data_IF_021378253428
#
_entry.id   IF_021378253428
#
_cell.length_a   1.000
_cell.length_b   1.000
_cell.length_c   1.000
_cell.angle_alpha   90.00
_cell.angle_beta   90.00
_cell.angle_gamma   90.00
#
_symmetry.space_group_name_H-M   'P 1'
#
loop_
_entity.id
_entity.type
_entity.pdbx_description
1 polymer ?
#
# COMPACT_ATOMS: atom_id res chain seq x y z
N UNK A 1 -43.55 -73.44 80.72
CA UNK A 1 -45.23 -72.73 79.96
C UNK A 1 -45.01 -73.29 78.65
N UNK A 2 -44.00 -73.50 77.45
CA UNK A 2 -44.04 -74.36 76.60
C UNK A 2 -45.05 -76.01 76.99
N UNK A 3 -44.09 -76.30 77.72
CA UNK A 3 -44.34 -77.75 78.21
C UNK A 3 -45.80 -78.21 78.48
N UNK A 4 -46.39 -76.71 78.89
CA UNK A 4 -48.34 -77.08 79.38
C UNK A 4 -49.07 -76.98 78.12
N UNK A 5 -48.65 -76.11 77.24
CA UNK A 5 -49.59 -75.99 76.11
C UNK A 5 -49.18 -76.94 75.09
N UNK A 6 -48.03 -77.77 75.11
CA UNK A 6 -47.50 -78.51 74.33
C UNK A 6 -48.83 -80.03 74.54
N UNK A 7 -49.12 -80.08 75.78
CA UNK A 7 -49.70 -81.05 76.59
C UNK A 7 -51.29 -80.42 76.32
N UNK A 8 -51.31 -79.66 76.08
CA UNK A 8 -52.92 -79.04 74.92
C UNK A 8 -52.83 -79.37 74.06
N UNK A 9 -52.06 -79.53 73.36
CA UNK A 9 -51.81 -79.07 71.79
C UNK A 9 -52.04 -81.06 71.57
N UNK A 10 -51.49 -81.99 72.45
CA UNK A 10 -51.84 -83.26 72.13
C UNK A 10 -52.83 -84.00 72.81
N UNK A 11 -53.71 -83.01 73.31
CA UNK A 11 -55.14 -83.79 73.60
C UNK A 11 -56.33 -82.81 74.10
N UNK A 12 -56.58 -82.13 72.78
CA UNK A 12 -57.83 -80.80 72.47
C UNK A 12 -58.79 -80.74 73.54
N UNK A 13 -59.01 -82.17 73.71
CA UNK A 13 -60.58 -82.63 74.26
C UNK A 13 -60.85 -82.89 75.60
N UNK A 14 -59.31 -82.41 76.25
CA UNK A 14 -59.23 -82.72 77.85
C UNK A 14 -59.79 -81.19 78.40
N UNK A 15 -60.55 -81.03 79.59
CA UNK A 15 -60.18 -79.59 80.54
C UNK A 15 -59.38 -79.50 80.94
N UNK A 16 -58.54 -78.27 80.58
CA UNK A 16 -57.40 -77.89 81.02
C UNK A 16 -57.75 -76.55 82.41
N UNK A 17 -57.19 -76.52 83.26
CA UNK A 17 -57.03 -75.02 84.45
C UNK A 17 -56.48 -74.28 84.06
N UNK A 18 -56.85 -73.26 83.15
CA UNK A 18 -55.76 -72.04 83.03
C UNK A 18 -56.50 -70.97 84.47
N UNK A 19 -54.94 -70.51 84.46
CA UNK A 19 -55.10 -69.61 85.99
C UNK A 19 -55.22 -68.33 84.99
N UNK A 20 -56.20 -67.55 85.54
CA UNK A 20 -56.62 -66.43 84.83
C UNK A 20 -55.85 -65.19 84.73
N UNK A 21 -54.80 -65.38 85.83
CA UNK A 21 -53.31 -63.96 85.37
C UNK A 21 -52.83 -64.16 84.04
N UNK A 22 -52.98 -65.29 83.39
CA UNK A 22 -52.28 -65.69 81.87
C UNK A 22 -53.06 -65.47 80.91
N UNK A 23 -54.31 -65.69 81.34
CA UNK A 23 -55.30 -64.92 80.51
C UNK A 23 -55.63 -63.51 79.92
N UNK A 24 -55.38 -62.65 81.31
CA UNK A 24 -54.77 -61.74 81.34
C UNK A 24 -54.07 -60.47 80.62
N UNK A 25 -52.81 -61.80 81.09
CA UNK A 25 -51.52 -61.31 80.50
C UNK A 25 -51.61 -61.40 78.61
N UNK A 26 -51.93 -62.68 78.34
CA UNK A 26 -52.16 -62.82 77.17
C UNK A 26 -53.45 -62.05 76.33
N UNK A 27 -54.25 -61.77 76.92
CA UNK A 27 -54.89 -60.07 76.66
C UNK A 27 -54.52 -59.02 76.50
N UNK A 28 -53.74 -58.30 77.50
CA UNK A 28 -53.02 -56.94 77.28
C UNK A 28 -52.07 -57.45 76.63
N UNK A 29 -51.16 -58.19 75.93
CA UNK A 29 -50.55 -58.64 74.79
C UNK A 29 -50.95 -58.35 73.76
N UNK A 30 -52.11 -58.69 73.36
CA UNK A 30 -52.94 -58.52 72.58
C UNK A 30 -53.02 -57.09 71.98
N UNK A 31 -53.70 -56.46 72.99
CA UNK A 31 -53.78 -55.01 73.29
C UNK A 31 -52.66 -54.46 72.56
N UNK A 32 -51.94 -54.77 73.28
CA UNK A 32 -50.49 -53.85 72.83
C UNK A 32 -50.20 -54.06 71.22
N UNK A 33 -50.21 -55.80 70.42
CA UNK A 33 -49.80 -55.49 69.74
C UNK A 33 -50.90 -55.05 68.34
N UNK A 34 -52.42 -54.64 68.53
CA UNK A 34 -53.39 -54.27 67.87
C UNK A 34 -53.04 -53.01 68.29
N UNK A 35 -52.42 -52.30 68.84
CA UNK A 35 -52.14 -50.86 68.81
C UNK A 35 -50.98 -50.53 68.48
N UNK A 36 -49.80 -51.16 68.65
CA UNK A 36 -48.84 -51.21 67.53
C UNK A 36 -48.83 -51.54 66.14
N UNK A 37 -49.76 -52.25 65.67
CA UNK A 37 -50.37 -52.93 64.05
C UNK A 37 -51.07 -51.30 63.39
N UNK A 38 -51.81 -50.53 64.90
CA UNK A 38 -52.73 -49.87 64.41
C UNK A 38 -51.51 -48.34 64.00
N UNK A 39 -50.32 -48.37 64.83
CA UNK A 39 -49.70 -47.50 64.73
C UNK A 39 -48.50 -47.76 63.50
N UNK A 40 -47.99 -48.57 63.08
CA UNK A 40 -47.36 -49.33 61.86
C UNK A 40 -47.99 -49.12 60.58
N UNK A 41 -49.70 -49.14 60.67
CA UNK A 41 -50.20 -48.63 59.49
C UNK A 41 -50.33 -47.69 58.88
N UNK A 42 -50.97 -46.82 60.41
CA UNK A 42 -50.72 -45.11 60.39
C UNK A 42 -49.28 -44.74 59.46
N UNK A 43 -48.23 -45.18 60.21
CA UNK A 43 -47.22 -44.61 59.50
C UNK A 43 -46.84 -45.04 58.44
N UNK A 44 -47.05 -46.49 57.86
CA UNK A 44 -47.24 -46.98 56.64
C UNK A 44 -48.13 -46.27 55.95
N UNK A 45 -49.25 -45.50 56.25
CA UNK A 45 -49.97 -44.73 55.28
C UNK A 45 -49.32 -42.88 55.27
N UNK A 46 -48.86 -42.59 55.59
CA UNK A 46 -47.98 -41.71 55.75
C UNK A 46 -46.58 -41.63 54.85
N UNK A 47 -46.43 -42.72 54.42
CA UNK A 47 -44.23 -43.08 54.17
C UNK A 47 -45.48 -43.35 52.51
N UNK A 48 -46.53 -43.71 52.35
CA UNK A 48 -46.79 -44.38 50.72
C UNK A 48 -47.64 -42.55 50.73
N UNK A 49 -48.24 -41.37 51.28
CA UNK A 49 -48.49 -40.18 50.61
C UNK A 49 -47.14 -40.09 50.70
N UNK A 50 -45.93 -39.88 51.11
CA UNK A 50 -44.70 -38.91 51.15
C UNK A 50 -44.51 -39.50 49.86
N UNK A 51 -44.03 -40.66 49.17
CA UNK A 51 -43.53 -41.53 48.22
C UNK A 51 -44.97 -40.70 46.92
N UNK A 52 -45.72 -41.05 47.51
CA UNK A 52 -46.69 -40.40 46.07
C UNK A 52 -46.37 -38.56 45.48
N UNK A 53 -46.49 -38.16 46.69
CA UNK A 53 -45.96 -36.32 46.53
C UNK A 53 -44.36 -36.44 45.72
N UNK A 54 -43.19 -37.25 46.49
CA UNK A 54 -42.15 -36.89 45.68
C UNK A 54 -42.42 -37.44 44.39
N UNK A 55 -42.79 -38.68 44.25
CA UNK A 55 -42.99 -39.21 42.91
C UNK A 55 -43.57 -38.20 41.25
N UNK A 56 -44.26 -37.31 42.48
CA UNK A 56 -45.24 -36.38 41.62
C UNK A 56 -44.12 -35.60 41.42
N UNK A 57 -43.55 -34.78 42.40
CA UNK A 57 -42.85 -33.64 42.20
C UNK A 57 -41.48 -34.33 41.21
N UNK A 58 -41.18 -35.44 41.01
CA UNK A 58 -39.91 -35.92 40.44
C UNK A 58 -40.65 -35.78 39.01
N UNK A 59 -41.98 -36.37 38.74
CA UNK A 59 -42.46 -36.25 36.93
C UNK A 59 -42.77 -34.91 36.69
N UNK A 60 -42.78 -33.77 37.68
CA UNK A 60 -43.11 -32.21 37.51
C UNK A 60 -41.54 -31.77 36.72
N UNK A 61 -40.31 -32.04 37.41
CA UNK A 61 -39.13 -32.00 37.31
C UNK A 61 -38.73 -32.69 35.97
N UNK A 62 -39.03 -33.77 35.93
CA UNK A 62 -38.58 -34.47 34.57
C UNK A 62 -39.29 -33.48 33.53
N UNK A 63 -40.56 -33.16 33.42
CA UNK A 63 -41.04 -32.54 32.26
C UNK A 63 -40.44 -31.58 32.38
N UNK A 64 -40.19 -30.52 33.24
CA UNK A 64 -39.59 -29.36 33.76
C UNK A 64 -38.07 -29.03 32.48
N UNK A 65 -36.87 -30.27 33.01
CA UNK A 65 -36.12 -30.69 32.27
C UNK A 65 -35.97 -30.80 31.16
N UNK A 66 -37.45 -31.48 30.42
CA UNK A 66 -36.80 -32.21 29.17
C UNK A 66 -37.39 -30.93 28.40
N UNK A 67 -38.86 -29.92 28.52
CA UNK A 67 -38.85 -28.63 28.08
C UNK A 67 -37.42 -27.78 28.10
N UNK A 68 -36.53 -27.51 29.12
CA UNK A 68 -35.52 -26.86 28.97
C UNK A 68 -34.66 -27.46 28.36
N UNK A 69 -33.93 -28.84 27.87
CA UNK A 69 -33.67 -29.04 27.15
C UNK A 69 -33.79 -28.87 25.53
N UNK A 70 -35.01 -28.84 25.28
CA UNK A 70 -36.03 -28.91 24.21
C UNK A 70 -35.37 -27.11 23.51
N UNK A 71 -35.94 -26.53 24.08
CA UNK A 71 -35.96 -25.00 24.22
C UNK A 71 -34.57 -24.45 24.07
N UNK A 72 -33.14 -25.54 24.56
CA UNK A 72 -31.81 -25.12 24.61
C UNK A 72 -31.29 -25.70 23.19
N UNK A 73 -31.83 -26.90 22.64
CA UNK A 73 -31.79 -27.78 21.16
C UNK A 73 -32.26 -26.68 20.69
N UNK A 74 -33.27 -26.40 20.63
CA UNK A 74 -33.67 -25.32 19.18
C UNK A 74 -33.01 -23.76 19.33
N UNK A 75 -32.56 -23.61 20.24
CA UNK A 75 -31.74 -22.27 20.59
C UNK A 75 -30.65 -22.44 19.65
N UNK A 76 -29.76 -23.93 19.99
CA UNK A 76 -28.46 -23.90 19.99
C UNK A 76 -28.43 -23.78 18.34
N UNK A 77 -29.97 -24.90 17.45
CA UNK A 77 -29.80 -24.88 16.29
C UNK A 77 -29.91 -23.69 15.53
N UNK A 78 -30.82 -22.65 16.32
CA UNK A 78 -30.86 -21.24 15.33
C UNK A 78 -29.48 -20.30 15.50
N UNK A 79 -28.76 -20.82 16.61
CA UNK A 79 -27.58 -20.15 16.55
C UNK A 79 -26.36 -20.55 15.40
N UNK A 80 -26.79 -21.65 15.08
CA UNK A 80 -25.45 -22.70 14.40
C UNK A 80 -26.19 -22.05 12.87
N UNK A 81 -27.14 -22.03 12.93
CA UNK A 81 -27.90 -21.49 11.49
C UNK A 81 -27.18 -20.34 11.36
N UNK A 82 -27.32 -19.18 12.52
CA UNK A 82 -26.46 -17.97 12.47
C UNK A 82 -25.13 -17.59 11.98
N UNK A 83 -23.93 -18.44 12.85
CA UNK A 83 -23.20 -18.78 12.42
C UNK A 83 -22.51 -19.28 10.79
N UNK A 84 -23.12 -19.68 10.53
CA UNK A 84 -23.07 -20.67 9.31
C UNK A 84 -23.36 -19.24 7.70
N UNK A 85 -24.38 -18.98 8.06
CA UNK A 85 -24.51 -17.62 7.49
C UNK A 85 -23.96 -16.66 7.74
N UNK A 86 -23.33 -15.92 8.96
CA UNK A 86 -22.30 -15.11 8.68
C UNK A 86 -20.96 -15.61 8.59
N UNK A 87 -20.55 -16.74 8.40
CA UNK A 87 -19.43 -17.29 7.74
C UNK A 87 -19.77 -17.60 6.33
N UNK A 88 -20.68 -17.50 5.42
CA UNK A 88 -21.02 -17.79 4.42
C UNK A 88 -20.97 -15.93 3.82
N UNK A 89 -21.32 -15.12 4.79
CA UNK A 89 -21.39 -13.18 4.23
C UNK A 89 -19.89 -13.28 4.48
N UNK A 90 -19.03 -13.61 5.38
CA UNK A 90 -17.47 -13.27 5.21
C UNK A 90 -16.42 -13.86 4.70
N UNK A 91 -17.07 -14.88 3.73
CA UNK A 91 -16.13 -15.33 2.67
C UNK A 91 -16.74 -15.08 1.82
N UNK A 92 -17.55 -14.54 1.36
CA UNK A 92 -17.98 -13.66 0.27
C UNK A 92 -17.77 -11.98 0.06
N UNK A 93 -17.32 -11.51 1.64
CA UNK A 93 -16.70 -10.43 1.83
C UNK A 93 -15.13 -10.45 1.34
N UNK A 94 -14.78 -11.18 1.94
CA UNK A 94 -13.16 -11.35 1.56
C UNK A 94 -13.21 -11.85 -0.09
N UNK A 95 -13.36 -12.95 -0.42
CA UNK A 95 -13.54 -12.86 -1.89
C UNK A 95 -13.63 -11.39 -2.84
N UNK A 96 -14.59 -10.71 -2.36
CA UNK A 96 -14.70 -9.53 -2.59
C UNK A 96 -13.29 -8.28 -2.67
N UNK A 97 -13.08 -8.27 -1.45
CA UNK A 97 -11.60 -7.98 -0.79
C UNK A 97 -10.55 -8.11 -2.42
N UNK A 98 -10.27 -9.35 -1.98
CA UNK A 98 -9.29 -9.80 -2.91
C UNK A 98 -9.26 -9.15 -4.37
N UNK A 99 -10.74 -9.52 -5.12
CA UNK A 99 -10.93 -9.11 -6.45
C UNK A 99 -10.24 -7.46 -6.32
N UNK A 100 -11.04 -6.71 -5.26
CA UNK A 100 -10.99 -5.03 -5.37
C UNK A 100 -9.55 -4.83 -5.15
N UNK A 101 -8.55 -5.64 -4.24
CA UNK A 101 -7.01 -5.41 -4.06
C UNK A 101 -6.27 -6.25 -5.63
N UNK A 102 -6.71 -6.63 -6.27
CA UNK A 102 -6.19 -6.92 -7.49
C UNK A 102 -6.28 -5.79 -8.84
N UNK A 103 -7.86 -5.63 -8.73
CA UNK A 103 -8.30 -4.73 -9.41
C UNK A 103 -6.99 -3.51 -9.50
N UNK A 104 -7.35 -3.24 -7.99
CA UNK A 104 -6.41 -1.57 -7.59
C UNK A 104 -4.93 -1.85 -7.93
N UNK A 105 -4.20 -3.19 -7.45
CA UNK A 105 -2.98 -2.80 -8.29
C UNK A 105 -2.78 -3.07 -9.81
N UNK A 106 -3.60 -3.45 -10.24
CA UNK A 106 -3.56 -3.41 -11.94
C UNK A 106 -3.76 -1.86 -12.91
N UNK A 107 -5.29 -1.58 -11.64
CA UNK A 107 -4.88 0.50 -12.15
C UNK A 107 -4.13 1.12 -11.50
N UNK A 108 -3.08 0.34 -10.46
CA UNK A 108 -1.91 1.44 -10.35
C UNK A 108 -0.47 1.01 -11.36
N UNK A 109 -0.83 0.13 -11.91
CA UNK A 109 0.42 -0.16 -12.86
C UNK A 109 0.17 0.37 -14.04
N UNK A 110 -1.12 0.33 -14.24
CA UNK A 110 -1.53 1.29 -15.66
C UNK A 110 -1.29 2.51 -15.80
N UNK A 111 -1.79 3.11 -14.25
CA UNK A 111 -1.30 4.64 -14.24
C UNK A 111 -0.27 5.26 -14.01
N UNK A 112 0.76 3.95 -13.63
CA UNK A 112 2.50 3.87 -13.74
C UNK A 112 3.06 3.86 -15.04
N UNK A 113 2.46 3.12 -15.87
CA UNK A 113 2.94 3.43 -17.53
C UNK A 113 2.26 4.33 -18.20
N UNK A 114 1.01 4.92 -18.13
CA UNK A 114 0.71 6.11 -18.53
C UNK A 114 1.56 7.35 -18.20
N UNK A 115 2.01 7.37 -16.84
CA UNK A 115 2.56 8.55 -16.44
C UNK A 115 4.01 8.38 -17.05
N UNK A 116 4.89 7.07 -17.34
CA UNK A 116 5.92 7.38 -18.23
C UNK A 116 5.65 7.17 -19.43
N UNK A 117 4.34 6.64 -20.41
CA UNK A 117 4.75 7.29 -21.51
C UNK A 117 4.24 8.99 -21.72
N UNK A 118 3.74 9.45 -20.61
CA UNK A 118 3.53 11.19 -20.75
C UNK A 118 4.69 11.72 -20.51
N UNK A 119 5.68 11.21 -19.90
CA UNK A 119 7.22 11.95 -19.68
C UNK A 119 7.92 11.78 -20.94
N UNK A 120 7.54 10.59 -21.68
CA UNK A 120 8.20 10.37 -22.52
C UNK A 120 7.73 11.23 -23.89
N UNK A 121 6.22 11.09 -24.09
CA UNK A 121 5.93 12.29 -25.21
C UNK A 121 6.70 13.76 -25.00
N UNK A 122 6.52 14.32 -23.58
CA UNK A 122 7.03 15.66 -22.66
C UNK A 122 8.90 15.92 -23.22
N UNK A 123 9.27 14.97 -23.21
CA UNK A 123 10.86 14.94 -23.06
C UNK A 123 10.82 14.92 -25.13
N UNK A 124 10.05 14.56 -26.02
CA UNK A 124 9.97 14.42 -27.18
C UNK A 124 9.59 15.90 -28.03
N UNK A 125 8.13 15.78 -26.81
CA UNK A 125 8.36 17.56 -27.46
C UNK A 125 9.38 18.77 -27.57
N UNK A 126 9.78 18.59 -25.95
CA UNK A 126 10.82 19.73 -26.12
C UNK A 126 12.16 19.76 -27.08
N UNK A 127 12.05 18.05 -27.00
CA UNK A 127 13.47 18.31 -28.40
C UNK A 127 12.88 18.60 -29.74
N UNK A 128 11.77 18.54 -30.14
CA UNK A 128 11.12 19.40 -31.44
C UNK A 128 11.30 20.56 -31.61
N UNK A 129 10.85 21.23 -30.03
CA UNK A 129 10.85 22.43 -30.12
C UNK A 129 12.18 23.08 -30.30
N UNK A 130 13.24 22.38 -30.06
CA UNK A 130 14.48 22.95 -30.01
C UNK A 130 14.57 22.84 -31.76
N UNK A 131 14.77 21.36 -32.12
CA UNK A 131 15.05 21.43 -33.61
C UNK A 131 14.13 22.48 -34.62
N UNK A 132 13.04 22.96 -34.02
CA UNK A 132 12.52 24.06 -34.68
C UNK A 132 13.12 25.08 -34.42
N UNK A 133 13.53 25.80 -33.31
CA UNK A 133 14.19 26.93 -33.13
C UNK A 133 15.48 26.49 -33.90
N UNK A 134 16.43 26.05 -33.98
CA UNK A 134 17.41 25.61 -34.69
C UNK A 134 17.47 26.17 -36.46
N UNK A 135 15.88 25.02 -36.57
CA UNK A 135 15.45 25.20 -38.06
C UNK A 135 15.31 26.80 -38.66
N UNK A 136 14.63 27.39 -37.35
CA UNK A 136 13.89 28.94 -37.66
C UNK A 136 15.12 29.91 -37.78
N UNK A 137 16.54 29.28 -37.13
CA UNK A 137 17.82 30.37 -36.65
C UNK A 137 18.55 29.89 -38.20
N UNK A 138 19.08 28.29 -38.86
CA UNK A 138 19.46 28.62 -40.50
C UNK A 138 18.35 29.11 -40.96
N UNK A 139 17.16 29.25 -40.85
CA UNK A 139 16.18 29.85 -42.41
C UNK A 139 16.75 31.34 -42.19
N UNK A 140 16.63 32.18 -40.84
CA UNK A 140 16.71 33.29 -40.67
C UNK A 140 18.31 33.63 -41.44
N UNK A 141 19.55 32.71 -41.15
CA UNK A 141 20.60 33.04 -41.99
C UNK A 141 20.67 32.84 -43.28
N UNK A 142 19.83 32.08 -43.85
CA UNK A 142 19.89 31.58 -45.65
C UNK A 142 19.47 32.78 -46.00
N UNK A 143 17.86 33.62 -45.38
CA UNK A 143 17.51 34.67 -45.89
C UNK A 143 18.42 36.02 -45.78
N UNK A 144 19.14 35.90 -45.14
CA UNK A 144 20.08 37.33 -44.94
C UNK A 144 21.24 36.98 -45.78
N UNK A 145 21.76 35.64 -45.95
CA UNK A 145 22.74 35.32 -47.01
C UNK A 145 22.30 35.95 -47.93
N UNK A 146 20.94 35.41 -48.59
CA UNK A 146 20.55 35.83 -50.00
C UNK A 146 19.95 37.01 -50.38
N UNK A 147 20.02 38.21 -49.22
CA UNK A 147 19.62 39.49 -49.27
C UNK A 147 21.00 39.81 -49.44
N UNK A 148 22.13 39.38 -49.29
CA UNK A 148 23.45 39.72 -49.42
C UNK A 148 24.03 39.41 -50.66
N UNK A 149 23.60 38.44 -51.00
CA UNK A 149 24.41 37.80 -52.96
C UNK A 149 23.03 39.00 -53.72
N UNK A 150 21.76 39.38 -53.52
CA UNK A 150 20.63 39.92 -54.31
C UNK A 150 21.73 41.48 -54.62
N UNK A 151 22.49 42.31 -53.34
CA UNK A 151 23.05 43.29 -52.86
C UNK A 151 24.70 43.46 -54.09
N UNK A 152 25.49 42.06 -53.70
CA UNK A 152 26.74 41.57 -54.64
C UNK A 152 25.95 41.75 -56.32
N UNK A 153 24.89 40.84 -56.37
CA UNK A 153 24.24 40.79 -58.11
C UNK A 153 24.07 42.26 -58.29
N UNK A 154 23.62 43.20 -57.44
CA UNK A 154 23.44 44.98 -58.01
C UNK A 154 24.80 45.71 -57.92
N UNK A 155 25.63 45.23 -57.16
CA UNK A 155 26.93 46.10 -57.70
C UNK A 155 27.61 45.23 -58.83
N UNK A 156 27.58 44.00 -59.02
CA UNK A 156 28.14 43.52 -60.29
C UNK A 156 27.27 44.34 -61.69
N UNK A 157 26.11 44.28 -61.62
CA UNK A 157 25.24 45.21 -63.01
C UNK A 157 25.64 46.42 -63.25
N UNK A 158 25.62 47.20 -61.72
CA UNK A 158 26.24 48.45 -61.90
C UNK A 158 28.36 48.60 -62.44
N UNK A 159 28.44 47.72 -62.05
CA UNK A 159 30.14 47.85 -62.39
C UNK A 159 29.81 47.18 -64.31
N UNK A 160 29.32 46.14 -64.79
CA UNK A 160 29.42 45.87 -66.11
C UNK A 160 28.77 47.44 -67.09
N UNK A 161 28.25 47.96 -66.47
CA UNK A 161 27.43 49.13 -66.88
C UNK A 161 28.35 50.37 -66.61
N UNK A 162 29.23 50.63 -65.73
CA UNK A 162 30.66 51.23 -65.87
C UNK A 162 31.66 51.09 -67.08
N UNK A 163 31.50 49.90 -66.80
CA UNK A 163 32.72 48.85 -67.75
C UNK A 163 32.42 49.17 -69.22
N UNK A 164 31.05 48.97 -69.64
CA UNK A 164 30.42 48.77 -71.09
C UNK A 164 31.02 50.64 -71.60
N UNK A 165 30.46 52.15 -70.63
CA UNK A 165 30.59 53.13 -70.60
C UNK A 165 31.74 53.66 -71.21
N UNK A 166 32.78 52.72 -69.99
CA UNK A 166 34.54 53.14 -70.29
C UNK A 166 34.67 52.64 -71.08
N UNK A 167 34.60 51.50 -72.12
CA UNK A 167 34.82 50.80 -73.42
C UNK A 167 34.22 52.11 -74.41
N UNK A 168 33.18 52.76 -74.08
CA UNK A 168 32.41 52.95 -75.56
C UNK A 168 33.51 54.88 -75.60
N UNK A 169 34.11 55.10 -74.27
CA UNK A 169 34.62 56.23 -74.35
C UNK A 169 35.89 55.82 -74.48
N UNK A 170 36.66 54.83 -74.73
CA UNK A 170 38.16 54.59 -75.47
C UNK A 170 37.86 54.08 -76.40
N UNK A 171 36.46 53.24 -77.14
CA UNK A 171 36.22 53.21 -78.30
C UNK A 171 36.55 54.69 -79.30
N UNK A 172 35.78 55.92 -78.27
CA UNK A 172 35.65 56.90 -79.11
C UNK A 172 36.90 57.64 -79.24
N UNK A 173 37.77 57.73 -78.03
CA UNK A 173 39.14 58.19 -77.87
C UNK A 173 39.97 57.48 -78.84
N UNK A 174 39.48 56.29 -79.22
CA UNK A 174 40.39 55.62 -80.10
C UNK A 174 40.46 56.10 -81.84
N UNK A 175 38.69 56.32 -81.82
CA UNK A 175 38.48 56.91 -82.96
C UNK A 175 39.09 58.07 -83.24
N UNK A 176 39.16 58.96 -82.18
CA UNK A 176 39.85 60.64 -82.01
C UNK A 176 41.20 60.21 -82.40
N UNK A 177 42.06 59.27 -81.87
CA UNK A 177 43.24 59.32 -82.03
C UNK A 177 43.44 58.84 -83.54
N UNK A 178 42.87 57.90 -83.94
CA UNK A 178 42.61 57.48 -85.27
C UNK A 178 42.86 58.86 -86.34
N UNK A 179 41.70 59.74 -85.92
CA UNK A 179 41.82 61.15 -86.38
C UNK A 179 42.95 62.04 -86.61
N UNK A 180 43.36 61.77 -85.31
CA UNK A 180 44.82 62.76 -85.33
C UNK A 180 46.09 61.97 -86.00
N UNK A 181 46.16 60.66 -86.00
CA UNK A 181 47.52 59.64 -86.39
C UNK A 181 47.65 59.75 -88.28
N UNK A 182 46.51 61.01 -88.89
CA UNK A 182 46.35 60.90 -90.27
C UNK A 182 47.18 62.10 -90.83
N UNK A 183 48.31 62.27 -89.96
CA UNK A 183 49.25 63.19 -90.57
C UNK A 183 50.83 62.80 -90.68
N UNK A 184 51.46 62.20 -91.69
CA UNK A 184 52.14 61.61 -91.53
C UNK A 184 53.89 61.92 -90.72
N UNK A 185 54.19 61.06 -89.82
CA UNK A 185 55.66 61.37 -89.38
C UNK A 185 56.56 59.44 -89.83
N UNK A 186 57.40 59.62 -90.17
CA UNK A 186 58.71 58.95 -90.71
C UNK A 186 59.76 59.37 -89.81
N UNK A 187 59.64 57.45 -89.39
CA UNK A 187 61.19 56.62 -89.09
C UNK A 187 61.76 57.05 -87.57
N UNK A 188 61.69 56.16 -86.70
CA UNK A 188 62.90 55.06 -86.93
C UNK A 188 62.82 54.13 -85.82
N UNK A 189 63.19 52.55 -86.17
CA UNK A 189 63.29 51.70 -85.00
C UNK A 189 64.86 50.89 -85.81
N UNK A 190 64.79 50.08 -84.19
CA UNK A 190 64.98 49.89 -83.00
C UNK A 190 66.50 49.40 -82.71
N UNK A 191 66.70 48.88 -81.48
CA UNK A 191 66.37 48.10 -80.17
C UNK A 191 67.56 48.01 -79.16
N UNK A 192 67.81 47.12 -78.42
CA UNK A 192 67.21 46.59 -77.44
C UNK A 192 67.30 46.78 -75.75
N UNK A 193 66.63 45.97 -75.30
CA UNK A 193 66.38 45.44 -73.79
C UNK A 193 67.59 45.43 -72.52
N UNK A 194 66.91 45.69 -70.92
CA UNK A 194 66.90 44.74 -70.05
C UNK A 194 65.95 45.23 -69.24
N UNK A 195 65.40 44.39 -68.54
CA UNK A 195 64.81 43.89 -67.20
C UNK A 195 64.98 44.17 -65.99
N UNK A 196 64.27 44.39 -64.78
CA UNK A 196 64.54 44.14 -63.57
C UNK A 196 64.68 45.54 -62.83
N UNK A 197 63.90 45.73 -61.62
CA UNK A 197 63.69 45.86 -60.21
C UNK A 197 63.19 46.77 -60.02
N UNK A 198 62.93 46.37 -58.86
CA UNK A 198 63.08 46.93 -57.03
C UNK A 198 61.58 48.48 -57.11
N UNK A 199 60.60 47.76 -56.28
CA UNK A 199 60.65 48.55 -54.97
C UNK A 199 59.33 48.52 -54.57
N UNK A 200 58.97 47.63 -53.59
CA UNK A 200 57.96 48.07 -52.15
C UNK A 200 56.43 48.10 -52.20
N UNK A 201 56.14 48.19 -51.32
CA UNK A 201 56.02 47.92 -49.93
C UNK A 201 54.83 47.45 -49.25
N UNK A 202 54.74 46.27 -48.19
CA UNK A 202 54.01 45.82 -47.43
C UNK A 202 53.31 46.66 -46.42
N UNK A 203 52.19 47.20 -46.05
CA UNK A 203 51.58 47.31 -44.78
C UNK A 203 50.93 46.14 -43.90
N UNK A 204 51.50 45.87 -42.30
CA UNK A 204 51.42 45.36 -41.52
C UNK A 204 49.26 44.92 -41.11
N UNK A 205 48.91 43.87 -40.17
CA UNK A 205 47.46 44.13 -40.10
C UNK A 205 47.32 44.89 -38.42
N UNK A 206 46.48 45.29 -38.33
CA UNK A 206 46.09 45.57 -36.68
C UNK A 206 44.81 44.63 -35.77
N UNK A 207 45.59 44.78 -34.32
CA UNK A 207 45.57 44.08 -33.47
C UNK A 207 43.99 44.10 -33.23
N UNK A 208 43.50 43.37 -32.37
CA UNK A 208 42.46 43.14 -31.55
C UNK A 208 42.91 44.02 -30.09
N UNK A 209 41.53 45.09 -29.45
CA UNK A 209 41.80 45.37 -28.19
C UNK A 209 40.37 45.66 -27.44
N UNK A 210 40.09 45.33 -26.32
CA UNK A 210 39.21 45.48 -25.23
C UNK A 210 37.95 44.11 -25.36
N UNK A 211 37.25 44.28 -24.68
CA UNK A 211 37.57 44.09 -23.40
C UNK A 211 36.08 43.31 -22.49
N UNK A 212 36.53 42.66 -21.32
CA UNK A 212 35.10 41.58 -20.80
C UNK A 212 35.32 42.09 -19.17
N UNK A 213 34.70 42.45 -18.56
CA UNK A 213 35.13 42.47 -16.85
C UNK A 213 34.00 41.23 -16.25
N UNK A 214 34.95 41.06 -14.69
CA UNK A 214 34.58 40.02 -14.51
C UNK A 214 33.19 39.91 -13.81
N UNK A 215 32.64 39.17 -13.10
CA UNK A 215 32.71 38.82 -11.50
C UNK A 215 32.67 37.59 -10.53
N UNK A 216 33.44 37.64 -9.96
CA UNK A 216 33.51 36.89 -8.68
C UNK A 216 32.18 35.59 -8.17
N UNK A 217 32.46 34.12 -8.49
CA UNK A 217 31.63 33.59 -7.02
C UNK A 217 32.28 32.61 -6.64
N UNK A 218 32.91 32.15 -5.18
CA UNK A 218 33.75 31.44 -4.67
C UNK A 218 32.72 30.26 -4.40
N UNK A 219 33.50 28.66 -4.36
CA UNK A 219 33.05 27.44 -4.27
C UNK A 219 32.60 27.62 -2.67
N UNK A 220 31.60 26.84 -2.30
CA UNK A 220 30.48 26.57 -1.31
C UNK A 220 31.84 24.94 -0.50
N UNK A 221 32.70 24.97 0.47
CA UNK A 221 33.10 23.94 1.26
C UNK A 221 31.77 23.25 2.08
N UNK A 222 31.47 21.82 1.96
CA UNK A 222 30.12 21.18 2.71
C UNK A 222 31.12 20.15 4.11
N UNK A 223 31.23 20.98 5.22
CA UNK A 223 31.34 19.95 5.89
C UNK A 223 31.43 20.08 7.37
N UNK A 224 30.49 19.13 8.33
CA UNK A 224 30.73 19.26 9.82
C UNK A 224 29.24 20.37 10.77
N UNK A 225 28.49 19.60 10.62
CA UNK A 225 27.75 19.74 12.16
C UNK A 225 28.17 18.68 13.09
N UNK A 226 28.25 19.12 14.08
CA UNK A 226 28.47 18.48 15.50
C UNK A 226 28.16 16.71 15.46
N UNK A 227 28.67 15.67 15.80
CA UNK A 227 28.50 14.11 16.11
C UNK A 227 27.86 14.34 17.85
N UNK A 228 26.88 14.08 18.11
CA UNK A 228 26.63 13.55 19.86
C UNK A 228 25.20 12.89 20.15
N UNK A 229 25.16 11.50 21.08
CA UNK A 229 25.78 10.33 20.77
C UNK A 229 24.84 9.26 20.69
N UNK A 230 25.53 8.05 20.64
CA UNK A 230 24.92 6.52 20.95
C UNK A 230 23.36 6.45 20.81
N UNK A 231 23.24 5.60 20.21
CA UNK A 231 22.45 4.22 20.34
C UNK A 231 21.08 4.01 20.57
N UNK A 232 20.01 4.47 19.96
CA UNK A 232 18.68 4.32 19.59
C UNK A 232 19.10 3.86 18.03
N UNK A 233 18.13 2.51 17.83
CA UNK A 233 17.63 2.08 17.06
C UNK A 233 17.01 2.88 15.98
N UNK A 234 17.53 3.44 14.84
CA UNK A 234 16.48 4.50 14.19
C UNK A 234 16.04 3.82 13.22
N UNK A 235 14.61 2.94 13.36
CA UNK A 235 13.92 2.37 12.89
C UNK A 235 13.34 3.57 12.21
N UNK A 236 13.10 3.21 10.44
CA UNK A 236 12.00 4.16 9.41
C UNK A 236 11.05 3.38 9.10
N UNK A 237 10.13 4.33 8.83
CA UNK A 237 8.46 3.80 8.85
C UNK A 237 8.50 3.04 7.46
N UNK A 238 8.13 2.20 6.82
CA UNK A 238 7.94 1.59 5.49
C UNK A 238 7.34 2.03 4.58
N UNK A 239 6.17 3.00 5.27
CA UNK A 239 5.27 3.70 4.48
C UNK A 239 5.44 5.07 4.19
N UNK A 240 6.06 6.01 5.25
CA UNK A 240 6.69 7.39 5.10
C UNK A 240 7.69 8.09 5.75
N UNK A 241 8.65 7.13 5.54
CA UNK A 241 10.05 7.22 5.43
C UNK A 241 10.42 8.14 6.97
N UNK A 242 9.23 8.32 8.11
CA UNK A 242 9.60 9.06 9.25
C UNK A 242 10.58 8.45 10.45
N UNK A 243 11.25 8.47 10.50
CA UNK A 243 12.02 8.07 11.95
C UNK A 243 11.43 8.67 13.15
N UNK A 244 10.36 8.65 13.13
CA UNK A 244 10.07 8.98 14.57
C UNK A 244 8.32 7.42 14.77
N UNK A 245 9.37 6.53 15.18
CA UNK A 245 9.16 4.87 15.17
C UNK A 245 8.38 4.78 16.94
N UNK A 246 7.94 4.09 17.25
CA UNK A 246 7.55 3.66 18.78
C UNK A 246 7.36 2.11 19.00
N UNK A 247 8.10 1.60 19.64
CA UNK A 247 8.10 -0.36 19.92
C UNK A 247 6.97 -0.19 20.94
N UNK A 248 5.78 -1.21 20.47
CA UNK A 248 4.99 -0.98 21.31
C UNK A 248 4.51 -2.99 21.93
N UNK A 249 4.53 -3.09 22.72
CA UNK A 249 3.64 -4.64 22.67
C UNK A 249 2.71 -4.94 22.14
N UNK A 250 2.66 -6.43 21.21
CA UNK A 250 1.43 -6.52 20.51
C UNK A 250 0.58 -7.53 21.30
N UNK A 251 -0.06 -7.12 21.43
CA UNK A 251 -1.70 -7.74 22.32
C UNK A 251 -2.17 -8.79 21.86
N UNK A 252 -2.67 -8.77 20.61
CA UNK A 252 -2.62 -9.59 19.23
C UNK A 252 -1.74 -10.31 19.55
N UNK A 253 -0.31 -10.74 19.10
CA UNK A 253 0.36 -12.00 19.30
C UNK A 253 1.05 -12.23 20.98
N UNK A 254 0.61 -13.46 21.32
CA UNK A 254 1.25 -14.08 22.40
C UNK A 254 1.85 -14.71 22.28
N UNK A 255 3.17 -14.73 22.80
CA UNK A 255 4.43 -15.71 22.28
C UNK A 255 4.12 -16.70 23.34
N UNK A 256 4.01 -16.70 24.77
CA UNK A 256 3.86 -18.01 25.51
C UNK A 256 3.12 -17.28 26.37
N UNK A 257 2.47 -18.48 27.87
CA UNK A 257 2.26 -17.62 28.78
C UNK A 257 2.77 -18.17 30.27
N UNK A 258 4.25 -17.47 31.04
CA UNK A 258 4.76 -17.58 32.05
C UNK A 258 4.31 -17.60 33.41
N UNK A 259 4.30 -17.94 33.98
CA UNK A 259 3.32 -17.67 35.24
C UNK A 259 2.17 -17.08 35.44
N UNK A 260 1.24 -17.67 34.09
CA UNK A 260 -0.20 -16.89 34.37
C UNK A 260 -0.58 -15.27 33.47
N UNK A 261 0.91 -15.40 33.12
CA UNK A 261 0.86 -13.72 32.74
C UNK A 261 1.21 -14.04 31.17
N UNK A 262 0.55 -13.44 30.41
CA UNK A 262 0.95 -13.67 29.00
C UNK A 262 2.04 -12.50 28.37
N UNK A 263 2.72 -13.01 28.07
CA UNK A 263 4.40 -12.19 27.44
C UNK A 263 3.69 -12.29 25.95
N UNK A 264 3.66 -11.11 25.45
CA UNK A 264 3.13 -10.36 23.84
C UNK A 264 4.35 -10.08 23.36
N UNK A 265 4.16 -10.52 21.99
CA UNK A 265 5.18 -10.40 20.88
C UNK A 265 5.64 -8.41 20.68
N UNK A 266 6.49 -8.30 20.29
CA UNK A 266 6.39 -6.42 19.52
C UNK A 266 6.14 -6.09 18.67
N UNK A 267 5.78 -4.82 18.14
CA UNK A 267 5.27 -3.97 17.22
C UNK A 267 5.86 -2.88 17.12
N UNK A 268 6.12 -2.16 16.17
CA UNK A 268 6.82 -0.96 15.77
C UNK A 268 5.36 -0.12 14.99
N UNK A 269 4.97 1.46 15.90
CA UNK A 269 4.30 2.20 15.38
C UNK A 269 4.72 3.48 15.08
N UNK A 270 4.67 3.87 13.53
CA UNK A 270 4.95 4.92 13.46
C UNK A 270 4.15 6.30 13.37
N UNK A 271 4.87 7.54 14.22
CA UNK A 271 3.94 8.33 14.80
C UNK A 271 3.27 9.61 14.21
N UNK A 272 3.72 9.61 12.50
CA UNK A 272 3.59 10.50 11.66
C UNK A 272 2.64 9.75 11.00
N UNK A 273 2.38 8.55 10.47
CA UNK A 273 0.92 8.07 9.52
C UNK A 273 0.15 6.73 10.45
N UNK A 274 0.72 6.31 11.66
CA UNK A 274 0.34 5.58 12.50
C UNK A 274 0.10 4.21 11.94
N UNK A 275 0.81 3.90 10.90
CA UNK A 275 1.39 2.37 10.22
C UNK A 275 1.75 1.70 11.27
N UNK A 276 1.53 0.18 11.15
CA UNK A 276 1.98 -0.73 12.47
C UNK A 276 2.97 -2.00 11.68
N UNK A 277 3.75 -2.25 12.16
CA UNK A 277 4.77 -3.25 11.40
C UNK A 277 5.50 -4.57 12.54
N UNK A 278 5.72 -5.29 11.86
CA UNK A 278 6.51 -6.62 13.44
C UNK A 278 7.72 -6.08 13.17
N UNK A 279 7.91 -6.07 14.85
CA UNK A 279 9.76 -5.80 15.31
C UNK A 279 10.70 -7.03 14.73
#
# INVERSE_FOLDING_TARGET
MEEEWEKVEEKPEKKFKVEGYYLLNQRAKIEELERNLQEEKAARAETEGKINSLQSEMELHAKAFEGKIHDQGQFLEAQKAEIDKLTNERNTMSANLNTLQNNNSALKTQVDELTNQASGIDEEVTRLIQENEELTTKLNQLEASGQSASELQQVLDQKDGEIANLTHQIQELNKKLGAVGAKPFKLAQPPPASAEDLLDTKPQPPRPAFAHPAPSQAPPTPEFAPKAPAGKPSWTCPNCESNRVVEESDRSKILYIAAGRPIYGKKRRCLKCNHEWAA
#
